data_IF_244973207587
#
_entry.id   IF_244973207587
#
_cell.length_a   1.000
_cell.length_b   1.000
_cell.length_c   1.000
_cell.angle_alpha   90.00
_cell.angle_beta   90.00
_cell.angle_gamma   90.00
#
_symmetry.space_group_name_H-M   'P 1'
#
loop_
_entity.id
_entity.type
_entity.pdbx_description
1 polymer ?
#
# COMPACT_ATOMS: atom_id res chain seq x y z
N UNK A 1 -9.18 17.65 -2.82
CA UNK A 1 -10.83 17.54 -3.73
C UNK A 1 -10.65 17.50 -5.52
N UNK A 2 -9.99 18.51 -5.62
CA UNK A 2 -10.30 18.12 -7.07
C UNK A 2 -9.87 17.47 -8.30
N UNK A 3 -8.83 16.40 -7.56
CA UNK A 3 -8.90 14.61 -8.35
C UNK A 3 -10.92 14.34 -8.53
N UNK A 4 -11.01 14.54 -6.84
CA UNK A 4 -12.97 14.08 -7.32
C UNK A 4 -13.87 14.62 -8.13
N UNK A 5 -13.38 15.78 -8.48
CA UNK A 5 -14.24 16.56 -9.47
C UNK A 5 -13.95 16.34 -10.84
N UNK A 6 -12.33 16.49 -11.03
CA UNK A 6 -12.33 16.52 -12.50
C UNK A 6 -11.69 15.02 -13.49
N UNK A 7 -12.16 14.04 -12.61
CA UNK A 7 -11.45 12.80 -13.42
C UNK A 7 -12.16 11.68 -12.80
N UNK A 8 -12.48 10.89 -14.62
CA UNK A 8 -13.24 9.87 -14.29
C UNK A 8 -12.61 8.62 -13.67
N UNK A 9 -11.51 8.51 -13.21
CA UNK A 9 -10.95 7.24 -13.05
C UNK A 9 -9.77 7.87 -11.90
N UNK A 10 -9.86 7.07 -10.92
CA UNK A 10 -9.15 7.78 -9.48
C UNK A 10 -7.80 6.36 -8.88
N UNK A 11 -6.18 6.44 -8.89
CA UNK A 11 -6.10 5.67 -8.71
C UNK A 11 -5.51 5.51 -7.47
N UNK A 12 -5.28 5.01 -6.41
CA UNK A 12 -4.84 5.02 -5.09
C UNK A 12 -3.98 4.76 -4.50
N UNK A 13 -2.52 4.91 -3.99
CA UNK A 13 -1.99 3.92 -3.24
C UNK A 13 -1.54 4.60 -1.58
N UNK A 14 -1.33 3.96 -0.81
CA UNK A 14 -1.15 4.27 0.39
C UNK A 14 0.20 4.11 0.58
N UNK A 15 1.32 4.41 -0.45
CA UNK A 15 2.77 4.37 -0.65
C UNK A 15 3.54 3.81 0.45
N UNK A 16 3.26 2.79 1.72
CA UNK A 16 3.85 2.70 3.13
C UNK A 16 3.53 3.98 3.98
N UNK A 17 2.32 3.14 4.97
CA UNK A 17 2.00 4.10 6.19
C UNK A 17 1.44 3.18 7.37
N UNK A 18 2.20 2.76 8.12
CA UNK A 18 2.08 2.27 9.85
C UNK A 18 3.53 2.93 9.84
N UNK A 19 3.71 3.87 10.66
CA UNK A 19 4.96 3.67 11.81
C UNK A 19 4.45 2.93 12.96
N UNK A 20 5.27 2.01 13.34
CA UNK A 20 5.08 1.04 14.53
C UNK A 20 5.51 1.75 15.66
N UNK A 21 4.70 1.81 16.84
CA UNK A 21 5.22 2.70 18.17
C UNK A 21 6.50 2.22 18.84
N UNK A 22 6.88 2.91 18.74
CA UNK A 22 9.12 2.65 19.44
C UNK A 22 8.60 2.29 20.79
N UNK A 23 9.15 1.11 21.35
CA UNK A 23 8.64 0.77 22.58
C UNK A 23 9.99 1.49 23.82
N UNK A 24 11.10 2.48 23.28
CA UNK A 24 11.80 3.13 24.32
C UNK A 24 12.07 4.27 23.55
N UNK A 25 11.20 5.48 23.39
CA UNK A 25 11.70 6.79 23.60
C UNK A 25 12.12 7.29 25.06
N UNK A 26 13.91 7.96 24.30
CA UNK A 26 14.16 8.53 25.48
C UNK A 26 13.29 9.37 25.82
N UNK A 27 13.64 10.08 27.37
CA UNK A 27 12.45 10.33 28.32
C UNK A 27 12.37 11.71 27.64
N UNK A 28 11.66 12.24 27.48
CA UNK A 28 10.97 13.65 27.15
C UNK A 28 9.56 13.80 27.03
N UNK A 29 9.23 14.79 27.64
CA UNK A 29 8.13 15.30 27.83
C UNK A 29 7.01 15.42 26.57
N UNK A 30 7.06 15.07 25.20
CA UNK A 30 6.60 14.90 23.93
C UNK A 30 4.92 14.25 23.68
N UNK A 31 5.32 13.14 25.04
CA UNK A 31 4.41 11.96 24.56
C UNK A 31 2.80 12.38 24.67
N UNK A 32 2.33 13.13 24.63
CA UNK A 32 0.56 13.67 25.00
C UNK A 32 0.25 13.84 23.07
N UNK A 33 0.57 14.81 22.52
CA UNK A 33 0.79 14.64 21.17
C UNK A 33 0.62 13.80 20.17
N UNK A 34 2.20 12.69 20.44
CA UNK A 34 1.84 11.67 19.11
C UNK A 34 1.25 10.80 19.39
N UNK A 35 0.68 10.71 20.43
CA UNK A 35 -0.75 9.37 20.99
C UNK A 35 -1.78 9.67 20.02
N UNK A 36 -2.34 11.20 20.44
CA UNK A 36 -3.45 11.87 19.88
C UNK A 36 -3.07 12.09 18.27
N UNK A 37 -2.15 12.64 18.04
CA UNK A 37 -2.29 12.36 16.45
C UNK A 37 -2.06 11.12 15.82
N UNK A 38 -1.63 10.14 16.28
CA UNK A 38 -1.55 8.75 15.77
C UNK A 38 -3.07 8.04 16.01
N UNK A 39 -3.85 8.27 16.89
CA UNK A 39 -5.27 7.60 17.07
C UNK A 39 -5.77 8.57 15.72
N UNK A 40 -5.93 9.73 15.77
CA UNK A 40 -6.40 10.79 14.91
C UNK A 40 -5.95 10.29 13.20
N UNK A 41 -4.98 10.42 13.04
CA UNK A 41 -4.23 10.07 11.82
C UNK A 41 -4.67 8.40 11.21
N UNK A 42 -4.74 7.99 12.08
CA UNK A 42 -5.16 6.38 11.78
C UNK A 42 -6.73 6.21 11.81
N UNK A 43 -7.53 6.88 12.51
CA UNK A 43 -8.82 7.37 12.16
C UNK A 43 -9.31 8.06 10.70
N UNK A 44 -8.24 9.12 10.72
CA UNK A 44 -8.56 10.05 9.28
C UNK A 44 -8.17 9.37 8.14
N UNK A 45 -7.61 7.84 8.16
CA UNK A 45 -6.67 7.71 7.20
C UNK A 45 -7.45 6.36 6.61
N UNK A 46 -7.98 5.61 7.77
CA UNK A 46 -8.85 4.64 7.63
C UNK A 46 -10.80 5.40 6.93
N UNK A 47 -10.71 6.50 7.19
CA UNK A 47 -12.17 7.19 7.18
C UNK A 47 -11.72 7.81 5.50
N UNK A 48 -11.05 8.17 5.62
CA UNK A 48 -10.12 8.43 4.07
C UNK A 48 -10.15 7.09 2.76
N UNK A 49 -9.91 6.06 3.46
CA UNK A 49 -9.49 5.12 2.75
C UNK A 49 -11.43 4.55 2.35
N UNK A 50 -12.05 4.13 3.58
CA UNK A 50 -13.30 3.85 3.60
C UNK A 50 -13.91 4.65 2.56
N UNK A 51 -14.34 5.96 2.42
CA UNK A 51 -14.78 6.80 1.52
C UNK A 51 -13.96 6.36 0.19
N UNK A 52 -12.99 6.31 -0.09
CA UNK A 52 -12.42 5.85 -0.97
C UNK A 52 -13.22 4.37 -2.25
N UNK A 53 -12.95 3.51 -0.84
CA UNK A 53 -13.42 2.21 -1.25
C UNK A 53 -14.92 2.20 -1.37
N UNK A 54 -15.50 2.89 -0.96
CA UNK A 54 -17.18 3.17 -0.67
C UNK A 54 -17.11 3.81 -1.83
N UNK A 55 -17.00 5.02 -2.77
CA UNK A 55 -16.80 5.04 -3.87
C UNK A 55 -16.79 4.38 -4.87
N UNK A 56 -15.72 3.50 -4.87
CA UNK A 56 -15.86 2.31 -6.21
C UNK A 56 -16.59 1.71 -6.17
N UNK A 57 -17.32 0.96 -4.97
CA UNK A 57 -18.80 0.14 -4.75
C UNK A 57 -19.74 0.47 -5.42
N UNK A 58 -19.91 1.78 -5.16
CA UNK A 58 -21.52 2.54 -5.28
C UNK A 58 -20.76 2.92 -6.65
N UNK A 59 -20.44 3.02 -7.79
CA UNK A 59 -19.93 3.56 -9.56
C UNK A 59 -19.86 5.01 -8.84
N UNK A 60 -19.73 5.36 -7.77
CA UNK A 60 -19.04 7.11 -7.70
C UNK A 60 -17.87 7.78 -8.38
N UNK A 61 -17.14 6.18 -8.80
CA UNK A 61 -16.16 6.41 -9.39
C UNK A 61 -15.29 5.32 -9.88
N UNK A 62 -14.45 5.06 -11.42
CA UNK A 62 -13.99 4.54 -11.64
C UNK A 62 -12.42 4.03 -10.81
N UNK A 63 -11.97 2.93 -10.73
CA UNK A 63 -10.72 2.96 -9.68
C UNK A 63 -10.27 2.17 -9.04
N UNK A 64 -9.25 1.93 -8.16
CA UNK A 64 -8.71 1.18 -7.33
C UNK A 64 -7.45 1.69 -6.53
N UNK A 65 -7.50 0.88 -5.36
CA UNK A 65 -6.99 1.30 -4.12
C UNK A 65 -5.75 0.02 -3.91
N UNK A 66 -4.57 0.34 -3.73
CA UNK A 66 -3.76 -0.48 -3.27
C UNK A 66 -3.02 0.24 -1.82
N UNK A 67 -2.53 -0.93 -0.93
CA UNK A 67 -1.67 -0.94 -0.28
C UNK A 67 -0.84 -1.99 0.16
N UNK A 68 0.59 -0.91 1.36
CA UNK A 68 1.94 -1.74 0.99
C UNK A 68 1.18 -3.05 2.18
N UNK A 69 0.24 -3.17 3.07
CA UNK A 69 -0.31 -4.05 3.90
C UNK A 69 -1.16 -5.20 3.18
N UNK A 70 -1.66 -4.69 1.70
CA UNK A 70 -2.86 -5.45 1.16
C UNK A 70 -2.17 -6.65 1.08
N UNK A 71 -3.30 -7.89 1.25
CA UNK A 71 -3.16 -9.53 0.63
C UNK A 71 -3.46 -9.32 -0.61
N UNK A 72 -2.21 -9.37 -1.50
CA UNK A 72 -2.69 -10.02 -2.99
C UNK A 72 -3.55 -10.92 -3.03
N UNK A 73 -3.65 -12.18 -2.58
CA UNK A 73 -4.70 -13.43 -2.57
C UNK A 73 -6.31 -12.79 -2.37
N UNK A 74 -6.56 -11.60 -1.95
CA UNK A 74 -7.59 -10.82 -1.77
C UNK A 74 -8.05 -10.13 -3.39
N UNK A 75 -7.23 -10.17 -4.28
CA UNK A 75 -7.38 -9.66 -5.72
C UNK A 75 -8.26 -11.27 -6.45
N UNK A 76 -8.15 -12.27 -6.06
CA UNK A 76 -8.38 -13.37 -6.86
C UNK A 76 -7.90 -13.83 -8.19
N UNK A 77 -7.05 -13.82 -8.49
CA UNK A 77 -6.06 -13.30 -9.76
C UNK A 77 -4.73 -14.77 -9.39
N UNK A 78 -5.58 -15.18 -10.17
CA UNK A 78 -4.69 -16.69 -10.55
C UNK A 78 -3.27 -16.33 -11.11
N UNK A 79 -3.23 -15.37 -11.77
CA UNK A 79 -2.21 -14.80 -12.79
C UNK A 79 -1.52 -13.96 -12.14
N UNK A 80 -1.53 -13.67 -10.55
CA UNK A 80 -1.02 -12.52 -9.86
C UNK A 80 0.45 -13.02 -9.56
N UNK A 81 1.51 -12.30 -9.37
CA UNK A 81 2.77 -12.73 -9.08
C UNK A 81 2.83 -13.62 -7.50
N UNK A 82 3.83 -14.15 -7.48
CA UNK A 82 3.47 -14.76 -6.28
C UNK A 82 3.91 -14.35 -5.07
N UNK A 83 3.42 -13.34 -4.36
CA UNK A 83 3.78 -13.31 -3.22
C UNK A 83 2.87 -13.16 -1.55
N UNK A 84 3.76 -14.15 -1.00
CA UNK A 84 3.39 -14.42 0.50
C UNK A 84 3.22 -13.23 1.25
N UNK A 85 2.06 -13.38 1.82
CA UNK A 85 1.47 -12.69 2.46
C UNK A 85 2.26 -12.20 4.20
N UNK A 86 3.02 -12.88 4.55
CA UNK A 86 3.96 -12.75 5.54
C UNK A 86 5.29 -11.90 4.88
N UNK A 87 5.49 -12.12 4.13
CA UNK A 87 6.91 -11.67 3.38
C UNK A 87 6.45 -10.29 3.05
N UNK A 88 5.72 -9.60 2.85
CA UNK A 88 5.32 -8.75 1.94
C UNK A 88 4.98 -7.89 3.31
N UNK A 89 4.18 -8.11 4.54
CA UNK A 89 3.89 -7.94 5.97
C UNK A 89 5.55 -7.63 6.14
N UNK A 90 6.42 -8.66 6.34
CA UNK A 90 7.91 -7.88 6.90
C UNK A 90 8.34 -6.68 6.01
N UNK A 91 7.70 -6.62 4.57
CA UNK A 91 8.52 -5.82 4.16
C UNK A 91 7.47 -4.02 4.35
N UNK A 92 6.09 -4.55 4.84
CA UNK A 92 5.79 -3.08 5.58
C UNK A 92 5.64 -2.65 6.23
N UNK A 93 6.92 -3.85 7.46
CA UNK A 93 7.13 -3.26 9.27
C UNK A 93 8.54 -2.46 8.57
N UNK A 94 9.55 -2.84 7.43
CA UNK A 94 10.33 -1.79 7.03
C UNK A 94 10.38 -0.27 7.51
N UNK A 95 11.01 -0.01 8.53
CA UNK A 95 11.13 1.40 9.26
C UNK A 95 10.98 2.46 8.09
N UNK A 96 10.32 3.57 7.84
CA UNK A 96 10.62 4.35 6.77
C UNK A 96 10.63 5.55 7.06
N UNK A 97 12.17 5.49 8.48
CA UNK A 97 12.33 6.87 8.82
C UNK A 97 13.45 7.37 6.77
N UNK A 98 13.32 8.75 7.15
CA UNK A 98 14.21 9.04 6.55
C UNK A 98 15.81 8.96 5.88
N UNK A 99 16.03 7.65 6.73
CA UNK A 99 17.61 6.98 6.38
C UNK A 99 17.27 6.35 5.07
N UNK A 100 18.68 6.32 4.74
CA UNK A 100 18.87 5.06 3.32
C UNK A 100 18.44 3.50 3.51
N UNK A 101 17.50 3.27 2.82
CA UNK A 101 17.25 1.94 2.69
C UNK A 101 18.20 1.28 2.04
N UNK A 102 18.54 -0.11 2.65
CA UNK A 102 19.83 -0.76 1.91
C UNK A 102 19.34 -1.52 0.00
N UNK A 103 20.04 -1.58 -0.76
CA UNK A 103 19.54 -1.64 -1.87
C UNK A 103 19.02 -3.17 -1.89
N UNK A 104 18.98 -3.98 -1.01
CA UNK A 104 18.42 -5.42 -1.37
C UNK A 104 16.77 -5.19 -0.78
N UNK A 105 16.28 -4.37 0.47
CA UNK A 105 14.99 -4.20 0.70
C UNK A 105 14.57 -3.14 -0.20
N UNK A 106 15.01 -2.11 -0.65
CA UNK A 106 14.20 -0.99 -1.53
C UNK A 106 13.91 -2.27 -3.02
N UNK A 107 14.67 -2.73 -3.26
CA UNK A 107 14.32 -3.72 -4.75
C UNK A 107 13.48 -4.71 -4.30
N UNK A 108 13.23 -5.14 -2.97
CA UNK A 108 11.84 -5.72 -2.46
C UNK A 108 10.98 -5.25 -2.04
N UNK A 109 10.70 -4.13 -1.98
CA UNK A 109 10.12 -3.01 -2.07
C UNK A 109 9.18 -2.58 -3.38
N UNK A 110 10.24 -2.87 -4.31
CA UNK A 110 9.79 -2.42 -5.50
C UNK A 110 9.25 -3.38 -6.23
N UNK A 111 9.54 -4.66 -5.94
CA UNK A 111 9.14 -5.29 -6.28
C UNK A 111 7.46 -5.92 -6.17
N UNK A 112 7.23 -5.41 -4.03
CA UNK A 112 6.14 -5.64 -3.58
C UNK A 112 4.62 -4.74 -4.39
N UNK A 113 5.54 -3.26 -4.44
CA UNK A 113 4.75 -2.49 -5.06
C UNK A 113 4.21 -2.63 -6.39
N UNK A 114 4.95 -2.92 -7.38
CA UNK A 114 4.82 -3.54 -8.35
C UNK A 114 3.87 -4.36 -9.14
N UNK A 115 4.10 -5.79 -7.81
CA UNK A 115 3.00 -6.78 -8.09
C UNK A 115 1.31 -6.45 -7.07
N UNK A 116 1.68 -5.76 -6.21
CA UNK A 116 0.27 -5.42 -5.80
C UNK A 116 -0.48 -4.03 -6.55
N UNK A 117 0.15 -3.47 -7.65
CA UNK A 117 -0.39 -2.48 -8.28
C UNK A 117 -0.74 -3.40 -9.65
N UNK A 118 -0.12 -3.99 -10.05
CA UNK A 118 -0.53 -4.73 -11.06
C UNK A 118 -2.09 -5.96 -10.83
N UNK A 119 -1.57 -6.68 -10.02
CA UNK A 119 -3.12 -6.92 -9.22
C UNK A 119 -4.49 -6.28 -9.65
N UNK A 120 -4.09 -5.27 -8.81
CA UNK A 120 -5.26 -3.95 -8.60
C UNK A 120 -6.09 -3.64 -9.82
N UNK A 121 -5.27 -3.24 -10.47
CA UNK A 121 -5.30 -2.55 -11.83
C UNK A 121 -5.84 -3.82 -12.53
N UNK A 122 -5.39 -5.14 -12.92
CA UNK A 122 -6.22 -5.88 -13.95
C UNK A 122 -7.48 -6.33 -12.94
N UNK A 123 -7.97 -6.31 -11.36
CA UNK A 123 -8.54 -6.89 -10.99
C UNK A 123 -9.83 -5.55 -11.46
N UNK A 124 -9.69 -4.66 -11.28
CA UNK A 124 -10.31 -3.65 -10.82
C UNK A 124 -10.62 -2.14 -12.26
N UNK A 125 -9.94 -2.30 -12.82
CA UNK A 125 -9.71 -1.26 -13.96
C UNK A 125 -9.49 -2.04 -14.94
N UNK A 126 -8.80 -2.80 -15.65
CA UNK A 126 -8.61 -3.48 -17.23
C UNK A 126 -8.00 -4.74 -17.06
N UNK A 127 -9.31 -5.89 -16.88
CA UNK A 127 -8.96 -7.07 -16.51
C UNK A 127 -8.16 -7.62 -17.96
N UNK A 128 -8.04 -6.93 -19.41
CA UNK A 128 -7.34 -6.79 -20.36
C UNK A 128 -6.22 -6.78 -20.58
N UNK A 129 -5.34 -6.33 -19.14
CA UNK A 129 -4.14 -5.55 -19.65
C UNK A 129 -2.97 -7.11 -19.51
N UNK A 130 -1.94 -7.00 -19.97
CA UNK A 130 -1.10 -8.07 -20.36
C UNK A 130 -0.73 -7.90 -19.15
N UNK A 131 -0.26 -9.79 -19.20
CA UNK A 131 0.55 -10.51 -17.91
C UNK A 131 1.67 -9.63 -17.75
N UNK A 132 2.33 -9.81 -16.34
CA UNK A 132 3.68 -8.99 -16.47
C UNK A 132 4.12 -10.11 -16.52
N UNK A 133 5.18 -9.24 -16.83
CA UNK A 133 6.86 -10.68 -17.48
C UNK A 133 7.49 -10.77 -16.71
N UNK A 134 7.50 -10.51 -15.28
CA UNK A 134 7.58 -10.88 -13.93
C UNK A 134 8.18 -9.79 -12.85
N UNK A 135 8.94 -9.93 -12.02
CA UNK A 135 9.16 -9.15 -11.17
C UNK A 135 10.27 -7.96 -11.95
N UNK A 136 10.25 -6.38 -11.35
CA UNK A 136 11.04 -5.78 -11.95
C UNK A 136 12.63 -5.98 -11.56
N UNK A 137 12.93 -6.32 -10.22
CA UNK A 137 14.35 -7.22 -9.92
C UNK A 137 13.64 -9.30 -9.55
N UNK A 138 14.04 -9.93 -10.34
CA UNK A 138 13.68 -11.15 -10.03
C UNK A 138 14.11 -11.96 -9.46
N UNK A 139 16.16 -11.34 -9.76
CA UNK A 139 16.75 -11.95 -8.40
C UNK A 139 16.50 -12.17 -6.94
N UNK A 140 15.87 -11.14 -6.84
CA UNK A 140 15.35 -11.17 -5.07
C UNK A 140 13.79 -11.49 -5.08
N UNK A 141 13.08 -11.34 -5.90
CA UNK A 141 11.52 -11.47 -5.19
C UNK A 141 11.18 -10.60 -4.15
N UNK A 142 10.13 -10.71 -3.68
CA UNK A 142 9.59 -10.20 -2.43
C UNK A 142 9.98 -10.80 -1.04
N UNK A 143 11.01 -11.80 -1.00
CA UNK A 143 12.04 -12.06 0.86
C UNK A 143 12.37 -13.21 0.21
#
# INVERSE_FOLDING_TARGET
>A
ESVWKQTATVLVSDAGGRMAPEPKPKRDWIRHSVRVLNVIDNQVRSLRKRQVIESFKQGLRKGTYWGIRTNIADYHLDTALNCSFEKTLLLANIATRLSRINSGDQEKLINWGYAVSDAAMRRHVNPDLPMTPGFPYPKRGVG
#
